data_IF_223745718189
#
_entry.id   IF_223745718189
#
_cell.length_a   1.000
_cell.length_b   1.000
_cell.length_c   1.000
_cell.angle_alpha   90.00
_cell.angle_beta   90.00
_cell.angle_gamma   90.00
#
_symmetry.space_group_name_H-M   'P 1'
#
loop_
_entity.id
_entity.type
_entity.pdbx_description
1 polymer ?
#
# COMPACT_ATOMS: atom_id res chain seq x y z
N UNK A 1 -54.50 2.23 -89.17
CA UNK A 1 -53.44 2.28 -88.30
C UNK A 1 -53.69 2.35 -87.11
N UNK A 2 -53.50 1.07 -86.19
CA UNK A 2 -53.47 1.26 -84.54
C UNK A 2 -52.82 0.02 -84.10
N UNK A 3 -51.85 1.07 -83.35
CA UNK A 3 -50.86 0.14 -82.79
C UNK A 3 -51.19 -0.62 -81.85
N UNK A 4 -50.94 -2.28 -81.42
CA UNK A 4 -51.59 -2.49 -80.25
C UNK A 4 -50.46 -2.43 -78.87
N UNK A 5 -51.06 -1.93 -77.57
CA UNK A 5 -51.02 -1.75 -76.60
C UNK A 5 -49.88 -2.73 -75.98
N UNK A 6 -48.67 -2.54 -75.53
CA UNK A 6 -47.40 -3.01 -75.08
C UNK A 6 -48.24 -3.88 -73.48
N UNK A 7 -47.77 -4.69 -73.58
CA UNK A 7 -48.47 -5.73 -72.23
C UNK A 7 -47.52 -5.42 -70.51
N UNK A 8 -48.02 -5.88 -69.62
CA UNK A 8 -47.61 -5.41 -68.44
C UNK A 8 -46.03 -6.42 -68.72
N UNK A 9 -45.20 -6.21 -67.73
CA UNK A 9 -43.89 -6.69 -67.60
C UNK A 9 -43.95 -7.30 -66.49
N UNK A 10 -43.58 -8.75 -66.19
CA UNK A 10 -43.63 -9.07 -64.95
C UNK A 10 -42.42 -8.51 -63.84
N UNK A 11 -42.84 -8.39 -62.71
CA UNK A 11 -42.15 -7.48 -61.51
C UNK A 11 -41.01 -8.67 -60.89
N UNK A 12 -40.02 -8.51 -61.30
CA UNK A 12 -38.73 -9.59 -61.36
C UNK A 12 -38.61 -9.35 -59.50
N UNK A 13 -38.78 -10.21 -59.16
CA UNK A 13 -38.54 -10.03 -57.40
C UNK A 13 -37.18 -10.13 -57.23
N UNK A 14 -36.42 -9.22 -56.86
CA UNK A 14 -34.69 -8.97 -56.91
C UNK A 14 -34.15 -9.26 -54.87
N UNK A 15 -33.67 -10.19 -55.25
CA UNK A 15 -33.38 -10.81 -53.59
C UNK A 15 -32.51 -9.81 -52.97
N UNK A 16 -32.96 -9.79 -51.89
CA UNK A 16 -32.56 -8.58 -50.88
C UNK A 16 -30.94 -8.82 -50.64
N UNK A 17 -30.31 -7.67 -51.04
CA UNK A 17 -28.86 -7.53 -50.64
C UNK A 17 -28.78 -7.89 -49.36
N UNK A 18 -27.46 -8.76 -48.82
CA UNK A 18 -27.02 -9.23 -48.25
C UNK A 18 -26.69 -7.93 -46.91
N UNK A 19 -27.47 -7.61 -45.69
CA UNK A 19 -26.83 -6.01 -45.08
C UNK A 19 -25.48 -6.50 -44.40
N UNK A 20 -24.94 -5.72 -44.58
CA UNK A 20 -23.75 -5.41 -44.00
C UNK A 20 -23.40 -5.45 -42.38
N UNK A 21 -22.66 -6.43 -41.98
CA UNK A 21 -22.84 -6.73 -40.29
C UNK A 21 -22.34 -5.86 -39.76
N UNK A 22 -23.42 -5.22 -38.79
CA UNK A 22 -23.39 -3.62 -38.21
C UNK A 22 -21.83 -4.00 -36.80
N UNK A 23 -20.98 -3.63 -36.61
CA UNK A 23 -20.06 -3.63 -35.83
C UNK A 23 -20.93 -3.09 -34.45
N UNK A 24 -20.48 -4.07 -33.15
CA UNK A 24 -21.49 -3.73 -32.29
C UNK A 24 -20.97 -2.43 -31.58
N UNK A 25 -21.52 -1.74 -30.54
CA UNK A 25 -20.84 -0.84 -30.19
C UNK A 25 -20.54 -0.80 -29.11
N UNK A 26 -20.66 -2.83 -28.31
CA UNK A 26 -20.21 -3.13 -27.02
C UNK A 26 -18.71 -2.94 -27.43
N UNK A 27 -18.38 -3.92 -28.47
CA UNK A 27 -17.00 -4.56 -28.71
C UNK A 27 -15.50 -3.09 -28.66
N UNK A 28 -16.65 -1.56 -29.55
CA UNK A 28 -16.10 -0.50 -29.24
C UNK A 28 -15.93 0.24 -27.77
N UNK A 29 -17.20 0.34 -27.17
CA UNK A 29 -16.72 0.12 -25.78
C UNK A 29 -15.70 -0.58 -24.79
N UNK A 30 -15.75 -1.95 -25.04
CA UNK A 30 -14.46 -2.99 -24.63
C UNK A 30 -12.93 -2.20 -25.15
N UNK A 31 -12.86 -2.07 -26.10
CA UNK A 31 -11.58 -1.39 -27.04
C UNK A 31 -11.16 0.25 -25.84
N UNK A 32 -12.51 1.01 -25.37
CA UNK A 32 -12.71 2.09 -25.22
C UNK A 32 -11.93 1.92 -23.42
N UNK A 33 -12.91 1.15 -22.91
CA UNK A 33 -11.81 0.53 -21.49
C UNK A 33 -11.18 -0.25 -21.04
N UNK A 34 -10.47 -0.99 -22.26
CA UNK A 34 -9.47 -1.52 -22.19
C UNK A 34 -8.06 -0.35 -22.41
N UNK A 35 -8.59 0.76 -23.38
CA UNK A 35 -7.26 2.06 -23.38
C UNK A 35 -7.53 2.72 -22.22
N UNK A 36 -8.17 2.82 -21.37
CA UNK A 36 -8.73 3.84 -19.94
C UNK A 36 -8.45 2.66 -18.95
N UNK A 37 -8.23 1.28 -19.26
CA UNK A 37 -7.52 1.08 -18.18
C UNK A 37 -6.02 0.27 -17.89
N UNK A 38 -5.51 0.58 -19.08
CA UNK A 38 -3.85 1.69 -19.16
C UNK A 38 -3.30 2.87 -19.15
N UNK A 39 -4.75 3.26 -18.96
CA UNK A 39 -4.05 5.29 -19.12
C UNK A 39 -3.85 5.69 -18.25
N UNK A 40 -5.69 4.95 -17.47
CA UNK A 40 -6.26 5.55 -15.85
C UNK A 40 -4.51 5.00 -14.94
N UNK A 41 -3.92 3.79 -15.20
CA UNK A 41 -3.09 3.32 -14.05
C UNK A 41 -3.67 3.03 -13.34
N UNK A 42 -2.30 1.97 -12.20
CA UNK A 42 -2.96 1.17 -11.43
C UNK A 42 -3.65 1.91 -10.04
N UNK A 43 -3.89 2.89 -9.85
CA UNK A 43 -3.81 3.82 -8.67
C UNK A 43 -5.34 3.63 -8.06
N UNK A 44 -6.25 3.73 -8.98
CA UNK A 44 -7.99 3.61 -8.84
C UNK A 44 -8.44 1.86 -8.35
N UNK A 45 -8.25 1.45 -6.99
CA UNK A 45 -8.74 0.27 -6.86
C UNK A 45 -10.12 -0.16 -7.02
N UNK A 46 -11.17 0.94 -6.87
CA UNK A 46 -12.65 0.56 -7.53
C UNK A 46 -12.86 0.40 -8.71
N UNK A 47 -12.37 1.06 -9.69
CA UNK A 47 -12.65 1.47 -11.04
C UNK A 47 -12.43 -0.66 -11.78
N UNK A 48 -11.70 -0.80 -10.92
CA UNK A 48 -10.74 -2.33 -11.25
C UNK A 48 -11.63 -3.40 -11.47
N UNK A 49 -13.06 -3.48 -10.60
CA UNK A 49 -14.11 -4.49 -10.17
C UNK A 49 -14.86 -4.11 -11.29
N UNK A 50 -15.51 -2.95 -11.61
CA UNK A 50 -16.11 -2.34 -12.60
C UNK A 50 -15.32 -3.07 -13.93
N UNK A 51 -14.08 -2.40 -14.29
CA UNK A 51 -13.75 -3.17 -15.69
C UNK A 51 -13.71 -4.38 -15.80
N UNK A 52 -13.45 -5.30 -14.91
CA UNK A 52 -13.56 -6.40 -15.00
C UNK A 52 -15.01 -7.32 -15.16
N UNK A 53 -15.64 -6.58 -14.84
CA UNK A 53 -17.30 -7.10 -14.77
C UNK A 53 -17.89 -7.07 -16.11
N UNK A 54 -17.44 -5.75 -16.29
CA UNK A 54 -17.96 -4.84 -17.79
C UNK A 54 -17.54 -5.35 -19.11
N UNK A 55 -15.68 -6.25 -18.60
CA UNK A 55 -15.22 -6.81 -19.85
C UNK A 55 -16.02 -8.11 -20.00
N UNK A 56 -15.93 -8.77 -19.16
CA UNK A 56 -17.26 -10.09 -19.06
C UNK A 56 -18.35 -9.95 -19.47
N UNK A 57 -18.91 -9.11 -19.59
CA UNK A 57 -20.16 -8.93 -19.97
C UNK A 57 -19.92 -8.95 -21.71
N UNK A 58 -19.47 -8.03 -22.13
CA UNK A 58 -19.20 -7.72 -22.93
C UNK A 58 -18.32 -8.91 -24.02
N UNK A 59 -17.46 -9.93 -23.62
CA UNK A 59 -17.05 -10.91 -24.41
C UNK A 59 -18.02 -11.90 -24.19
N UNK A 60 -18.71 -12.52 -23.17
CA UNK A 60 -19.98 -12.81 -23.38
C UNK A 60 -21.16 -12.69 -24.37
N UNK A 61 -21.40 -11.44 -24.56
CA UNK A 61 -22.44 -11.41 -25.89
C UNK A 61 -21.92 -11.43 -27.11
N UNK A 62 -20.54 -11.30 -27.39
CA UNK A 62 -20.22 -10.97 -28.51
C UNK A 62 -19.85 -13.08 -28.71
N UNK A 63 -19.86 -13.57 -27.74
CA UNK A 63 -19.25 -15.17 -27.78
C UNK A 63 -21.07 -15.70 -28.62
N UNK A 64 -22.46 -15.48 -27.75
CA UNK A 64 -22.87 -15.84 -27.86
C UNK A 64 -23.98 -15.52 -29.76
N UNK A 65 -23.88 -14.99 -29.87
CA UNK A 65 -24.28 -14.04 -31.22
C UNK A 65 -23.80 -13.90 -32.10
N UNK A 66 -24.37 -14.52 -33.19
CA UNK A 66 -22.99 -15.18 -34.63
C UNK A 66 -23.64 -13.68 -35.54
N UNK A 67 -24.79 -13.11 -35.29
CA UNK A 67 -25.14 -11.60 -36.13
C UNK A 67 -24.46 -10.49 -35.79
N UNK A 68 -23.38 -10.49 -34.75
CA UNK A 68 -22.69 -9.53 -34.39
C UNK A 68 -20.96 -9.89 -35.02
N UNK A 69 -20.46 -8.87 -35.71
CA UNK A 69 -19.35 -8.72 -35.94
C UNK A 69 -18.27 -8.70 -35.21
N UNK A 70 -16.96 -8.60 -35.04
CA UNK A 70 -16.37 -8.04 -33.89
C UNK A 70 -15.71 -9.11 -33.08
N UNK A 71 -15.43 -10.31 -33.56
CA UNK A 71 -14.98 -11.19 -32.32
C UNK A 71 -13.22 -11.06 -32.40
N UNK A 72 -12.68 -10.87 -33.23
CA UNK A 72 -11.50 -10.37 -33.24
C UNK A 72 -10.83 -9.27 -32.11
N UNK A 73 -11.89 -8.07 -32.51
CA UNK A 73 -11.84 -6.91 -31.12
C UNK A 73 -12.16 -7.26 -30.22
N UNK A 74 -12.79 -8.23 -29.85
CA UNK A 74 -13.29 -8.35 -28.15
C UNK A 74 -12.42 -9.40 -27.75
N UNK A 75 -11.90 -10.12 -28.61
CA UNK A 75 -10.75 -10.68 -28.40
C UNK A 75 -9.01 -10.24 -28.08
N UNK A 76 -9.26 -9.20 -29.13
CA UNK A 76 -7.86 -8.03 -28.37
C UNK A 76 -7.72 -7.34 -27.23
N UNK A 77 -9.56 -6.85 -27.07
CA UNK A 77 -9.13 -6.26 -26.11
C UNK A 77 -9.64 -6.78 -24.51
N UNK A 78 -9.41 -8.10 -24.92
CA UNK A 78 -9.45 -9.05 -23.14
C UNK A 78 -7.55 -9.26 -23.42
N UNK A 79 -7.36 -9.62 -24.24
CA UNK A 79 -5.64 -9.81 -24.18
C UNK A 79 -5.25 -8.73 -23.69
N UNK A 80 -5.55 -7.09 -23.92
CA UNK A 80 -4.77 -5.91 -23.94
C UNK A 80 -5.17 -5.60 -22.17
N UNK A 81 -6.64 -6.20 -21.81
CA UNK A 81 -6.93 -6.06 -20.20
C UNK A 81 -5.79 -6.83 -19.58
N UNK A 82 -5.77 -8.17 -20.03
CA UNK A 82 -4.99 -9.30 -19.38
C UNK A 82 -3.63 -8.77 -19.32
N UNK A 83 -2.83 -8.39 -20.32
CA UNK A 83 -1.67 -8.29 -20.46
C UNK A 83 -1.58 -6.72 -19.71
N UNK A 84 -2.40 -5.54 -19.35
CA UNK A 84 -2.35 -4.40 -18.51
C UNK A 84 -2.13 -5.10 -16.91
N UNK A 85 -3.44 -5.71 -16.78
CA UNK A 85 -3.22 -6.17 -15.33
C UNK A 85 -1.86 -7.01 -15.16
N UNK A 86 -1.39 -7.64 -16.14
CA UNK A 86 0.15 -8.78 -15.60
C UNK A 86 1.16 -7.61 -15.51
N UNK A 87 1.24 -6.55 -16.70
CA UNK A 87 2.17 -5.55 -16.43
C UNK A 87 1.95 -4.57 -14.90
N UNK A 88 0.55 -4.24 -14.77
CA UNK A 88 0.07 -3.62 -13.16
C UNK A 88 0.79 -4.78 -12.05
N UNK A 89 0.81 -5.96 -11.82
CA UNK A 89 1.16 -6.51 -11.26
C UNK A 89 2.65 -6.00 -11.09
N UNK A 90 3.61 -6.21 -12.22
CA UNK A 90 5.00 -6.60 -12.12
C UNK A 90 5.11 -4.78 -11.17
N UNK A 91 4.64 -3.72 -11.96
CA UNK A 91 5.19 -2.59 -11.57
C UNK A 91 4.83 -2.22 -10.20
N UNK A 92 3.55 -2.80 -9.89
CA UNK A 92 2.92 -2.93 -8.22
C UNK A 92 4.06 -3.47 -7.32
N UNK A 93 4.04 -4.69 -7.59
CA UNK A 93 5.68 -5.80 -6.74
C UNK A 93 6.38 -4.89 -6.78
N UNK A 94 7.41 -4.36 -7.87
CA UNK A 94 8.64 -3.36 -8.10
C UNK A 94 8.43 -2.32 -7.61
N UNK A 95 7.69 -1.61 -7.38
CA UNK A 95 7.21 -0.25 -6.04
C UNK A 95 7.00 -0.96 -4.67
N UNK A 96 6.50 -1.85 -4.61
CA UNK A 96 6.13 -2.54 -3.37
C UNK A 96 7.48 -3.04 -2.58
N UNK A 97 8.74 -3.44 -3.48
CA UNK A 97 9.50 -4.26 -3.34
C UNK A 97 10.66 -3.07 -2.56
N UNK A 98 10.77 -1.62 -3.61
CA UNK A 98 11.67 -1.04 -3.03
C UNK A 98 10.54 0.15 -1.82
N UNK A 99 9.49 0.48 -1.95
CA UNK A 99 9.17 1.04 -0.46
C UNK A 99 9.04 0.09 0.91
N UNK A 100 8.63 -1.08 0.80
CA UNK A 100 9.19 -1.67 2.30
C UNK A 100 10.23 -1.45 2.59
N UNK A 101 11.63 -1.56 2.34
CA UNK A 101 12.94 -1.36 2.87
C UNK A 101 13.04 0.20 3.20
N UNK A 102 12.76 0.87 2.61
CA UNK A 102 12.65 2.22 2.75
C UNK A 102 11.76 2.65 3.88
N UNK A 103 10.17 2.05 3.99
CA UNK A 103 9.56 2.24 5.85
C UNK A 103 10.32 1.39 6.35
N UNK A 104 11.00 0.49 6.52
CA UNK A 104 11.30 -0.37 7.60
C UNK A 104 12.37 0.59 7.97
N UNK A 105 13.63 1.33 7.40
CA UNK A 105 14.48 1.89 7.24
C UNK A 105 13.76 3.67 8.35
N UNK A 106 13.18 4.02 7.81
CA UNK A 106 12.46 5.23 8.59
C UNK A 106 11.70 4.76 9.56
N UNK A 107 10.94 3.65 9.69
CA UNK A 107 10.47 3.33 11.25
C UNK A 107 11.84 3.44 12.35
N UNK A 108 12.77 2.67 12.04
CA UNK A 108 13.90 1.89 12.77
C UNK A 108 14.61 3.16 13.32
N UNK A 109 14.54 4.44 12.69
CA UNK A 109 15.17 5.69 12.86
C UNK A 109 14.08 6.27 13.72
N UNK A 110 12.56 6.17 13.91
CA UNK A 110 11.46 7.04 14.07
C UNK A 110 12.04 6.23 15.46
N UNK A 111 12.05 4.90 16.02
CA UNK A 111 12.27 4.11 17.13
C UNK A 111 13.44 4.60 18.01
N UNK A 112 14.04 4.75 17.22
CA UNK A 112 15.72 5.26 18.09
C UNK A 112 15.16 6.93 18.78
N UNK A 113 15.02 7.56 17.86
CA UNK A 113 14.48 8.87 18.36
C UNK A 113 13.53 9.07 19.16
N UNK A 114 12.89 8.22 19.15
CA UNK A 114 11.56 7.77 20.55
C UNK A 114 12.78 7.28 21.47
N UNK A 115 13.53 5.96 21.42
CA UNK A 115 14.32 5.89 22.84
C UNK A 115 15.64 7.11 22.76
N UNK A 116 15.82 7.56 22.35
CA UNK A 116 16.55 8.93 22.28
C UNK A 116 15.74 9.86 23.78
N UNK A 117 14.44 10.21 22.95
CA UNK A 117 13.57 10.84 24.15
C UNK A 117 13.36 10.77 25.02
N UNK A 118 13.01 8.93 25.30
CA UNK A 118 13.16 8.48 26.52
C UNK A 118 13.94 8.46 27.68
N UNK A 119 15.01 7.95 26.89
CA UNK A 119 16.54 8.35 27.68
C UNK A 119 16.55 9.83 28.36
N UNK A 120 16.25 10.96 27.62
CA UNK A 120 16.16 12.02 28.21
C UNK A 120 15.22 12.48 29.28
N UNK A 121 14.69 11.81 29.01
CA UNK A 121 13.09 12.10 29.85
C UNK A 121 13.87 11.14 31.43
N UNK A 122 14.56 9.78 31.48
CA UNK A 122 14.86 9.22 32.37
C UNK A 122 15.92 9.72 32.82
N UNK A 123 16.84 10.52 32.20
CA UNK A 123 17.92 11.05 32.59
C UNK A 123 17.92 12.28 33.53
N UNK A 124 16.70 12.95 33.37
CA UNK A 124 16.06 14.18 33.80
C UNK A 124 15.69 13.92 34.82
N UNK A 125 14.38 12.57 34.93
CA UNK A 125 13.99 12.51 35.96
C UNK A 125 14.74 11.76 36.92
N UNK A 126 15.53 10.75 36.61
CA UNK A 126 16.78 10.30 37.33
C UNK A 126 17.81 11.54 38.24
N UNK A 127 17.97 12.55 37.54
CA UNK A 127 18.92 13.88 38.06
C UNK A 127 17.90 14.06 39.22
N UNK A 128 16.43 14.75 38.90
CA UNK A 128 15.43 15.38 39.62
C UNK A 128 15.52 14.18 41.01
N UNK A 129 15.32 12.77 40.94
CA UNK A 129 14.91 12.08 41.92
C UNK A 129 16.31 12.32 43.34
N UNK A 130 17.28 12.55 42.06
CA UNK A 130 18.44 12.51 42.90
C UNK A 130 18.86 14.00 43.78
N UNK A 131 18.51 14.94 43.65
CA UNK A 131 18.81 16.32 43.72
C UNK A 131 17.57 16.57 44.75
N UNK A 132 16.12 15.88 44.64
CA UNK A 132 14.76 15.82 45.70
C UNK A 132 15.27 14.63 46.90
N UNK A 133 15.59 13.79 46.91
CA UNK A 133 16.16 12.90 48.11
C UNK A 133 17.53 12.80 48.24
N UNK A 134 18.89 13.73 47.59
CA UNK A 134 19.88 13.34 48.43
C UNK A 134 20.49 12.12 47.52
N UNK A 135 20.00 11.04 47.31
CA UNK A 135 20.87 10.19 46.91
C UNK A 135 21.49 10.17 45.29
N UNK A 136 22.69 9.48 45.65
CA UNK A 136 23.29 9.20 44.50
C UNK A 136 23.05 8.75 43.42
N UNK A 137 22.74 7.37 43.89
CA UNK A 137 22.03 6.22 43.18
C UNK A 137 20.42 5.89 42.85
N UNK A 138 19.95 6.05 41.81
CA UNK A 138 18.62 5.84 41.31
C UNK A 138 18.51 4.25 40.34
N UNK A 139 17.81 3.26 40.81
CA UNK A 139 18.09 2.15 39.95
C UNK A 139 16.32 2.18 39.44
N UNK A 140 16.46 2.32 38.19
CA UNK A 140 14.41 1.79 38.01
C UNK A 140 14.83 0.71 37.01
N UNK A 141 13.55 0.19 36.73
CA UNK A 141 12.83 -1.07 35.54
C UNK A 141 12.07 -0.43 34.58
N UNK A 142 12.11 -0.95 33.09
CA UNK A 142 11.28 -1.00 32.44
C UNK A 142 9.86 -2.40 31.83
N UNK A 143 9.17 -2.19 32.35
CA UNK A 143 7.97 -3.71 32.07
C UNK A 143 7.88 -3.73 29.94
N UNK A 144 8.41 -4.26 29.60
CA UNK A 144 8.46 -4.36 28.03
C UNK A 144 7.08 -4.57 27.14
N UNK A 145 5.93 -4.82 27.65
CA UNK A 145 4.92 -5.23 27.33
C UNK A 145 3.88 -3.76 27.45
N UNK A 146 4.36 -3.26 28.39
CA UNK A 146 3.44 -1.89 28.50
C UNK A 146 4.24 -0.85 28.55
N UNK A 147 5.19 -0.99 28.33
CA UNK A 147 6.51 0.75 28.42
C UNK A 147 6.13 1.14 30.27
N UNK A 148 5.99 0.56 31.53
CA UNK A 148 5.82 1.00 32.38
C UNK A 148 6.89 1.09 32.73
N UNK A 149 7.31 2.67 33.80
CA UNK A 149 8.61 2.74 34.51
C UNK A 149 8.64 2.50 36.21
N UNK A 150 9.10 1.76 36.01
CA UNK A 150 8.76 1.73 37.61
C UNK A 150 10.65 1.89 38.39
N UNK A 151 10.25 2.03 40.29
CA UNK A 151 11.33 2.83 40.34
C UNK A 151 11.50 4.40 41.54
N UNK A 152 12.49 4.49 41.56
CA UNK A 152 12.12 6.41 42.02
C UNK A 152 11.78 7.69 41.22
N UNK A 153 11.98 7.33 40.03
CA UNK A 153 11.43 7.93 38.65
C UNK A 153 10.60 7.74 37.99
N UNK A 154 9.51 6.51 38.59
CA UNK A 154 7.96 6.66 37.92
C UNK A 154 7.20 7.34 38.27
N UNK A 155 7.76 8.70 39.78
CA UNK A 155 6.58 9.86 39.40
C UNK A 155 7.09 11.14 38.52
N UNK A 156 8.01 10.78 37.95
CA UNK A 156 8.26 11.82 36.78
C UNK A 156 8.08 11.15 35.50
N UNK A 157 8.10 9.95 35.19
CA UNK A 157 8.59 9.31 33.75
C UNK A 157 7.66 7.76 34.01
N UNK A 158 6.84 7.91 34.23
CA UNK A 158 5.48 7.25 33.80
C UNK A 158 5.34 5.65 32.93
N UNK A 159 5.97 6.36 31.44
CA UNK A 159 5.74 5.20 30.77
C UNK A 159 7.10 5.67 29.13
N UNK A 160 7.37 4.86 28.77
CA UNK A 160 8.51 4.99 27.62
C UNK A 160 7.99 4.30 26.39
N UNK A 161 8.46 4.20 25.50
CA UNK A 161 8.08 3.28 24.29
C UNK A 161 7.90 1.82 24.33
N UNK A 162 6.85 1.40 24.00
CA UNK A 162 6.81 -0.18 23.99
C UNK A 162 8.29 -1.41 23.32
N UNK A 163 8.20 -1.57 24.66
CA UNK A 163 9.32 -2.94 23.57
C UNK A 163 10.95 -2.30 24.44
N UNK A 164 10.80 -1.42 24.93
CA UNK A 164 12.08 -0.81 25.23
C UNK A 164 12.21 -1.81 27.17
N UNK A 165 13.69 -2.19 26.95
CA UNK A 165 14.15 -2.83 28.29
C UNK A 165 15.19 -2.09 28.50
N UNK A 166 14.97 -1.79 29.67
CA UNK A 166 16.62 -1.36 30.34
C UNK A 166 17.14 -2.69 31.11
N UNK A 167 18.62 -2.55 30.22
CA UNK A 167 19.29 -3.65 30.27
C UNK A 167 20.27 -3.68 31.62
N UNK A 168 20.87 -1.94 31.71
CA UNK A 168 21.19 -1.38 32.80
C UNK A 168 20.41 -0.32 33.56
N UNK A 169 19.51 -0.35 34.26
CA UNK A 169 18.71 0.55 35.26
C UNK A 169 19.13 1.29 36.32
N UNK A 170 20.85 1.14 36.67
CA UNK A 170 21.26 2.09 37.68
C UNK A 170 21.89 3.79 36.81
N UNK A 171 21.68 4.07 37.54
CA UNK A 171 22.43 5.88 37.46
C UNK A 171 23.00 6.04 38.88
N UNK A 172 24.21 6.01 38.79
CA UNK A 172 25.29 5.96 39.99
C UNK A 172 25.94 7.15 40.15
N UNK A 173 26.16 7.59 39.46
CA UNK A 173 26.75 9.15 39.17
C UNK A 173 25.94 10.26 37.96
N UNK A 174 26.32 11.64 37.79
CA UNK A 174 26.31 12.30 37.27
C UNK A 174 26.65 12.31 35.71
N UNK A 175 27.95 11.25 36.00
CA UNK A 175 28.72 10.66 34.84
C UNK A 175 28.55 9.13 34.19
N UNK A 176 27.62 8.74 35.00
CA UNK A 176 27.25 7.08 34.88
C UNK A 176 26.27 7.20 33.67
N UNK A 177 26.29 5.90 33.23
CA UNK A 177 26.06 5.51 31.85
C UNK A 177 24.81 4.31 32.57
N UNK A 178 23.68 4.45 31.16
CA UNK A 178 22.49 3.52 31.74
C UNK A 178 21.92 2.71 30.57
N UNK A 179 21.74 1.94 30.01
CA UNK A 179 21.68 0.92 28.55
C UNK A 179 20.09 0.39 28.65
N UNK A 180 19.39 0.70 27.73
CA UNK A 180 18.03 0.52 26.98
C UNK A 180 18.64 -0.26 25.68
N UNK A 181 17.56 -1.02 25.34
CA UNK A 181 17.48 -2.59 24.48
C UNK A 181 16.02 -2.37 23.79
N UNK A 182 15.69 -2.04 22.63
CA UNK A 182 14.51 -2.36 22.47
C UNK A 182 14.27 -3.21 20.93
N UNK A 183 13.79 -4.39 20.96
CA UNK A 183 14.08 -5.07 19.44
C UNK A 183 13.51 -5.01 18.45
N UNK A 184 12.47 -3.79 18.15
CA UNK A 184 12.62 -3.26 16.92
C UNK A 184 12.79 -2.04 16.44
N UNK A 185 14.37 -1.75 17.36
CA UNK A 185 14.97 -0.82 17.09
C UNK A 185 16.54 -1.19 16.50
N UNK A 186 17.75 -0.89 15.64
CA UNK A 186 18.77 -1.29 15.06
C UNK A 186 19.00 -2.79 15.53
N UNK A 187 17.67 -4.00 15.40
CA UNK A 187 17.86 -5.36 15.65
C UNK A 187 18.13 -5.94 16.99
N UNK A 188 17.39 -5.11 17.91
CA UNK A 188 17.89 -5.30 19.33
C UNK A 188 18.70 -4.95 19.86
N UNK A 189 20.16 -4.33 19.54
CA UNK A 189 21.15 -3.79 19.55
C UNK A 189 20.79 -2.79 21.26
N UNK A 190 21.66 -3.13 22.03
CA UNK A 190 21.90 -2.56 23.48
C UNK A 190 22.38 -1.14 23.06
N UNK A 191 21.65 0.31 23.45
CA UNK A 191 21.87 1.26 23.30
C UNK A 191 22.72 1.74 24.69
N UNK A 192 23.71 2.55 24.73
CA UNK A 192 24.00 3.04 26.04
C UNK A 192 24.02 4.90 25.82
N UNK A 193 23.45 5.22 27.04
CA UNK A 193 22.53 6.32 27.25
C UNK A 193 23.59 6.74 28.58
N UNK A 194 24.13 8.33 28.33
CA UNK A 194 24.57 8.91 29.37
C UNK A 194 23.69 9.63 30.80
N UNK A 195 24.14 10.15 31.77
CA UNK A 195 23.08 10.63 32.94
C UNK A 195 22.48 11.37 32.23
N UNK A 196 22.29 12.16 31.08
CA UNK A 196 21.80 13.42 30.58
C UNK A 196 20.56 12.71 29.40
N UNK A 197 20.89 11.50 29.65
CA UNK A 197 19.83 10.61 28.49
C UNK A 197 20.14 10.98 26.83
N UNK A 198 21.84 11.52 27.01
CA UNK A 198 22.29 11.64 25.26
C UNK A 198 23.30 10.07 25.02
N UNK A 199 23.56 9.61 23.79
CA UNK A 199 23.51 8.69 23.70
C UNK A 199 25.11 8.84 23.51
N UNK A 200 25.88 7.18 23.98
CA UNK A 200 27.00 7.25 24.05
C UNK A 200 27.48 6.30 23.53
N UNK A 201 28.56 5.75 22.17
CA UNK A 201 28.61 5.26 21.21
C UNK A 201 29.34 4.49 21.50
#
# INVERSE_FOLDING_TARGET
MTTPAPSPQPHDNVPPLPSAPKTSGMAVASLILGILSVMGGAILLFPMVLAIVLGHIAYSKTNKDPSVGGRGIALAGLILGYASIFFGIIVAGLLAAMAIPAFQKVRDESLMKAMQNDARQIGAAAQQVMLEKGTTRVVFTIDPQTGAVSGPISQYVTKVSRGTVAVDGTIENETDTFSLKNPQCHQGQVLTFDAEGKRVQ
#
